data_IF_549899249125
#
_entry.id   IF_549899249125
#
_cell.length_a   1.000
_cell.length_b   1.000
_cell.length_c   1.000
_cell.angle_alpha   90.00
_cell.angle_beta   90.00
_cell.angle_gamma   90.00
#
_symmetry.space_group_name_H-M   'P 1'
#
loop_
_entity.id
_entity.type
_entity.pdbx_description
1 polymer ?
#
# COMPACT_ATOMS: atom_id res chain seq x y z
N UNK A 1 -23.65 -29.97 -58.56
CA UNK A 1 -22.95 -28.99 -58.24
C UNK A 1 -23.48 -27.73 -57.30
N UNK A 2 -23.81 -27.21 -56.17
CA UNK A 2 -24.35 -26.42 -55.72
C UNK A 2 -23.73 -26.21 -54.50
N UNK A 3 -23.43 -26.62 -53.59
CA UNK A 3 -23.66 -27.17 -52.27
C UNK A 3 -22.18 -27.12 -51.31
N UNK A 4 -20.84 -26.99 -52.22
CA UNK A 4 -19.80 -26.34 -51.95
C UNK A 4 -19.45 -25.45 -51.54
N UNK A 5 -19.89 -23.83 -52.80
CA UNK A 5 -19.88 -22.95 -52.94
C UNK A 5 -20.49 -22.19 -51.69
N UNK A 6 -21.84 -22.95 -51.31
CA UNK A 6 -22.73 -22.57 -50.19
C UNK A 6 -22.01 -22.51 -48.50
N UNK A 7 -21.10 -23.71 -48.45
CA UNK A 7 -20.77 -24.39 -47.60
C UNK A 7 -19.33 -23.34 -46.99
N UNK A 8 -18.41 -23.09 -48.60
CA UNK A 8 -17.76 -22.71 -48.23
C UNK A 8 -17.93 -20.53 -47.67
N UNK A 9 -19.08 -20.30 -48.68
CA UNK A 9 -19.61 -18.79 -47.76
C UNK A 9 -19.83 -18.98 -46.40
N UNK A 10 -20.44 -19.71 -46.14
CA UNK A 10 -20.71 -19.96 -45.05
C UNK A 10 -19.61 -19.80 -43.66
N UNK A 11 -18.79 -20.74 -43.49
CA UNK A 11 -17.63 -20.71 -43.00
C UNK A 11 -16.67 -19.48 -43.22
N UNK A 12 -16.84 -18.67 -44.48
CA UNK A 12 -15.91 -17.40 -44.28
C UNK A 12 -16.90 -16.07 -43.51
N UNK A 13 -18.75 -16.38 -43.95
CA UNK A 13 -19.29 -15.71 -42.91
C UNK A 13 -19.41 -16.01 -41.13
N UNK A 14 -19.06 -17.27 -40.76
CA UNK A 14 -18.63 -17.89 -39.32
C UNK A 14 -17.09 -16.65 -38.96
N UNK A 15 -16.24 -17.42 -39.73
CA UNK A 15 -15.01 -16.58 -39.36
C UNK A 15 -14.92 -14.96 -39.04
N UNK A 16 -15.55 -14.63 -39.90
CA UNK A 16 -15.80 -13.00 -40.29
C UNK A 16 -16.52 -12.68 -38.76
N UNK A 17 -17.55 -13.24 -38.27
CA UNK A 17 -18.20 -13.19 -36.78
C UNK A 17 -17.74 -12.99 -35.57
N UNK A 18 -16.40 -14.23 -36.00
CA UNK A 18 -15.65 -14.57 -34.31
C UNK A 18 -14.67 -13.69 -33.69
N UNK A 19 -14.36 -12.56 -34.78
CA UNK A 19 -13.35 -11.35 -34.56
C UNK A 19 -13.20 -10.52 -34.08
N UNK A 20 -14.13 -10.39 -32.96
CA UNK A 20 -14.58 -8.99 -32.41
C UNK A 20 -14.84 -9.27 -30.71
N UNK A 21 -14.30 -10.53 -30.06
CA UNK A 21 -14.50 -9.96 -28.63
C UNK A 21 -13.22 -9.80 -28.24
N UNK A 22 -13.34 -8.34 -28.46
CA UNK A 22 -12.36 -7.56 -27.83
C UNK A 22 -12.69 -7.53 -26.32
N UNK A 23 -11.91 -7.82 -25.23
CA UNK A 23 -11.74 -7.85 -24.24
C UNK A 23 -11.41 -6.47 -23.52
N UNK A 24 -12.66 -5.81 -23.42
CA UNK A 24 -12.58 -4.21 -22.15
C UNK A 24 -12.07 -4.46 -21.42
N UNK A 25 -10.31 -4.39 -21.59
CA UNK A 25 -9.47 -4.55 -20.53
C UNK A 25 -9.51 -3.29 -19.53
N UNK A 26 -9.73 -3.65 -18.41
CA UNK A 26 -9.81 -2.42 -17.57
C UNK A 26 -9.42 -0.97 -17.52
N UNK A 27 -9.66 0.28 -17.99
CA UNK A 27 -9.61 1.31 -18.54
C UNK A 27 -8.80 1.87 -17.36
N UNK A 28 -9.09 2.17 -16.49
CA UNK A 28 -8.59 2.51 -14.74
C UNK A 28 -7.56 1.71 -14.14
N UNK A 29 -6.52 2.04 -14.54
CA UNK A 29 -5.10 0.95 -14.33
C UNK A 29 -3.93 2.03 -13.40
N UNK A 30 -3.67 1.78 -12.51
CA UNK A 30 -3.14 2.38 -11.72
C UNK A 30 -1.23 1.82 -11.38
N UNK A 31 -0.09 2.23 -11.83
CA UNK A 31 1.05 1.66 -12.25
C UNK A 31 2.18 2.14 -11.11
N UNK A 32 2.70 0.93 -10.56
CA UNK A 32 4.40 1.37 -10.37
C UNK A 32 4.97 1.14 -10.39
N UNK A 33 6.52 1.49 -10.97
CA UNK A 33 7.70 0.99 -11.04
C UNK A 33 8.63 1.07 -10.21
N UNK A 34 9.26 -0.32 -9.64
CA UNK A 34 10.05 -0.26 -8.51
C UNK A 34 11.49 -0.90 -9.23
N UNK A 35 11.98 0.23 -8.76
CA UNK A 35 13.89 -0.06 -8.95
C UNK A 35 14.39 -0.30 -7.96
N UNK A 36 15.04 -1.34 -8.33
CA UNK A 36 15.58 -2.43 -7.11
C UNK A 36 14.68 -2.90 -5.99
N UNK A 37 13.98 -3.79 -6.36
CA UNK A 37 13.29 -4.05 -5.27
C UNK A 37 13.73 -4.84 -4.24
N UNK A 38 13.09 -4.43 -2.64
CA UNK A 38 14.11 -4.82 -1.84
C UNK A 38 13.03 -6.34 -0.85
N UNK A 39 13.60 -6.97 -0.09
CA UNK A 39 13.28 -7.64 0.66
C UNK A 39 13.61 -8.51 1.82
N UNK A 40 12.95 -7.90 2.78
CA UNK A 40 13.49 -7.21 4.53
C UNK A 40 14.82 -6.57 4.27
N UNK A 41 15.14 -5.76 3.79
CA UNK A 41 16.44 -4.91 3.62
C UNK A 41 17.44 -4.81 2.81
N UNK A 42 17.20 -6.36 1.52
CA UNK A 42 18.48 -6.42 0.83
C UNK A 42 17.98 -7.02 -0.51
N UNK A 43 18.31 -6.83 -1.64
CA UNK A 43 17.91 -6.81 -2.93
C UNK A 43 16.67 -8.72 -3.42
N UNK A 44 15.91 -7.90 -3.55
CA UNK A 44 14.51 -9.49 -3.94
C UNK A 44 15.47 -9.99 -4.59
N UNK A 45 15.58 -11.12 -4.71
CA UNK A 45 16.12 -12.49 -5.66
C UNK A 45 15.10 -12.62 -6.45
N UNK A 46 15.60 -13.17 -8.07
CA UNK A 46 15.01 -13.13 -9.41
C UNK A 46 13.90 -14.46 -9.26
N UNK A 47 14.37 -15.43 -8.44
CA UNK A 47 13.76 -16.88 -8.18
C UNK A 47 13.11 -16.92 -7.06
N UNK A 48 12.39 -17.92 -7.07
CA UNK A 48 12.43 -18.95 -5.48
C UNK A 48 13.35 -19.26 -4.77
N UNK A 49 13.83 -19.54 -3.38
CA UNK A 49 14.79 -20.76 -2.92
C UNK A 49 15.10 -22.00 -3.58
N UNK A 50 14.10 -22.94 -4.31
CA UNK A 50 14.32 -23.67 -4.88
C UNK A 50 14.40 -23.91 -6.49
N UNK A 51 14.43 -22.88 -6.83
CA UNK A 51 14.49 -22.13 -8.32
C UNK A 51 13.26 -22.38 -9.32
N UNK A 52 12.29 -22.89 -8.44
CA UNK A 52 11.15 -23.27 -9.76
C UNK A 52 10.16 -22.35 -10.09
N UNK A 53 10.12 -21.39 -9.21
CA UNK A 53 9.34 -19.94 -9.86
C UNK A 53 10.20 -18.70 -9.93
N UNK A 54 10.45 -17.91 -11.55
CA UNK A 54 11.20 -17.07 -11.24
C UNK A 54 10.65 -15.76 -12.45
N UNK A 55 11.33 -14.79 -12.13
CA UNK A 55 10.91 -13.33 -12.87
C UNK A 55 9.40 -13.34 -12.41
N UNK A 56 8.17 -13.34 -13.26
CA UNK A 56 7.09 -12.85 -13.07
C UNK A 56 6.71 -13.18 -11.83
N UNK A 57 6.32 -14.77 -11.50
CA UNK A 57 5.93 -15.18 -10.24
C UNK A 57 6.20 -14.73 -8.92
N UNK A 58 7.62 -14.42 -8.84
CA UNK A 58 8.41 -14.35 -8.16
C UNK A 58 7.88 -12.39 -8.04
N UNK A 59 7.67 -11.87 -8.90
CA UNK A 59 7.47 -10.43 -8.74
C UNK A 59 5.63 -10.17 -8.81
N UNK A 60 5.14 -11.08 -8.99
CA UNK A 60 3.42 -11.04 -9.11
C UNK A 60 3.17 -10.96 -7.63
N UNK A 61 3.68 -12.04 -6.54
CA UNK A 61 3.74 -12.60 -5.20
C UNK A 61 4.59 -10.72 -4.24
N UNK A 62 5.43 -10.50 -5.15
CA UNK A 62 6.34 -9.17 -4.58
C UNK A 62 4.88 -7.83 -4.03
N UNK A 63 4.35 -7.41 -5.99
CA UNK A 63 3.69 -6.81 -6.07
C UNK A 63 2.00 -6.91 -4.61
N UNK A 64 1.80 -8.35 -4.83
CA UNK A 64 0.41 -7.99 -3.97
C UNK A 64 0.88 -8.17 -2.69
N UNK A 65 1.82 -8.53 -1.77
CA UNK A 65 2.33 -7.90 -0.77
C UNK A 65 2.52 -6.62 -0.14
N UNK A 66 2.65 -5.81 -1.75
CA UNK A 66 2.87 -4.25 -2.00
C UNK A 66 1.18 -3.87 -1.90
N UNK A 67 0.66 -4.76 -2.14
CA UNK A 67 -0.84 -4.25 -2.46
C UNK A 67 -1.42 -3.69 -3.93
N UNK A 68 -0.66 -4.39 -4.74
CA UNK A 68 -1.59 -3.75 -6.27
C UNK A 68 -1.38 -5.97 -6.43
N UNK A 69 -2.58 -5.93 -7.92
CA UNK A 69 -3.08 -7.17 -7.98
C UNK A 69 -1.92 -8.00 -8.50
N UNK A 70 -0.97 -7.41 -9.76
CA UNK A 70 0.16 -8.25 -10.30
C UNK A 70 1.13 -7.62 -10.85
N UNK A 71 2.37 -8.05 -11.02
CA UNK A 71 3.36 -7.30 -12.39
C UNK A 71 3.06 -7.62 -13.46
N UNK A 72 2.78 -5.84 -14.36
CA UNK A 72 2.70 -5.82 -15.41
C UNK A 72 3.97 -5.71 -16.46
N UNK A 73 5.15 -6.14 -15.89
CA UNK A 73 6.62 -5.68 -16.42
C UNK A 73 7.99 -6.53 -14.92
N UNK A 74 8.94 -6.96 -15.35
CA UNK A 74 9.91 -7.22 -14.40
C UNK A 74 10.88 -7.33 -15.35
N UNK A 75 12.18 -6.69 -14.57
CA UNK A 75 13.43 -6.78 -15.63
C UNK A 75 14.40 -7.19 -14.48
N UNK A 76 15.56 -8.14 -15.10
CA UNK A 76 16.21 -8.69 -14.31
C UNK A 76 17.59 -8.14 -14.06
N UNK A 77 18.42 -7.91 -13.05
CA UNK A 77 19.39 -7.88 -13.00
C UNK A 77 20.10 -8.80 -12.35
N UNK A 78 21.61 -9.43 -13.69
CA UNK A 78 21.91 -10.16 -13.34
C UNK A 78 23.33 -10.07 -11.98
N UNK A 79 24.04 -10.88 -11.85
CA UNK A 79 25.06 -11.20 -11.19
C UNK A 79 25.44 -10.34 -9.52
N UNK A 80 24.05 -9.95 -9.12
CA UNK A 80 24.10 -8.85 -8.25
C UNK A 80 25.01 -9.39 -6.97
N UNK A 81 24.95 -10.60 -6.51
CA UNK A 81 26.06 -11.30 -5.12
C UNK A 81 25.40 -11.71 -4.31
N UNK A 82 24.20 -10.46 -3.61
CA UNK A 82 23.72 -10.68 -2.56
C UNK A 82 22.27 -10.60 -2.96
N UNK A 83 21.21 -11.38 -2.62
CA UNK A 83 20.00 -11.42 -2.60
C UNK A 83 19.19 -12.28 -1.37
N UNK A 84 17.94 -11.96 -1.22
CA UNK A 84 17.21 -12.04 -0.89
C UNK A 84 16.05 -13.04 -0.96
N UNK A 85 15.15 -14.06 -0.63
CA UNK A 85 14.50 -14.83 -1.63
C UNK A 85 13.22 -14.84 -0.88
N UNK A 86 12.16 -14.09 -1.83
CA UNK A 86 10.76 -14.45 -1.33
C UNK A 86 9.93 -14.86 -0.31
N UNK A 87 9.78 -14.44 0.63
CA UNK A 87 8.88 -15.18 1.36
C UNK A 87 9.86 -16.45 2.51
N UNK A 88 10.93 -15.81 2.48
CA UNK A 88 12.18 -16.59 3.18
C UNK A 88 13.26 -16.12 4.27
N UNK A 89 14.11 -16.18 5.06
CA UNK A 89 14.68 -15.81 5.31
C UNK A 89 16.20 -15.91 5.15
N UNK A 90 16.23 -17.30 3.80
CA UNK A 90 17.58 -17.31 2.91
C UNK A 90 17.48 -16.00 2.68
N UNK A 91 19.11 -16.29 2.10
CA UNK A 91 19.60 -15.45 1.13
C UNK A 91 20.56 -16.38 -0.23
N UNK A 92 20.31 -15.62 -1.33
CA UNK A 92 21.57 -16.21 -1.94
C UNK A 92 23.15 -15.35 -2.26
N UNK A 93 23.99 -15.89 -2.05
CA UNK A 93 25.19 -15.23 -2.02
C UNK A 93 25.93 -15.81 -2.80
N UNK A 94 26.80 -15.11 -3.61
CA UNK A 94 27.56 -15.39 -4.65
C UNK A 94 27.27 -14.99 -5.85
N UNK A 95 28.68 -14.73 -6.77
CA UNK A 95 28.45 -13.91 -8.27
C UNK A 95 27.09 -14.03 -9.07
N UNK A 96 26.33 -15.59 -9.01
CA UNK A 96 25.13 -16.07 -9.50
C UNK A 96 23.92 -16.09 -9.17
N UNK A 97 24.15 -14.96 -8.29
CA UNK A 97 22.58 -14.36 -7.69
C UNK A 97 21.85 -13.52 -8.52
N UNK A 98 21.06 -13.19 -8.76
CA UNK A 98 20.13 -12.38 -9.60
C UNK A 98 19.43 -11.98 -8.64
N UNK A 99 18.97 -10.76 -8.69
CA UNK A 99 18.01 -9.58 -8.40
C UNK A 99 17.16 -9.26 -9.92
N UNK A 100 15.78 -8.54 -9.29
CA UNK A 100 15.32 -7.60 -9.95
C UNK A 100 16.12 -6.43 -10.19
N UNK A 101 15.94 -5.92 -11.23
CA UNK A 101 16.28 -4.62 -11.68
C UNK A 101 15.05 -3.44 -11.57
N UNK A 102 13.98 -4.10 -12.17
CA UNK A 102 13.28 -3.24 -12.21
C UNK A 102 11.77 -4.10 -11.53
N UNK A 103 10.55 -3.96 -11.25
CA UNK A 103 9.33 -4.76 -10.79
C UNK A 103 8.27 -3.49 -11.33
N UNK A 104 7.28 -3.56 -12.10
CA UNK A 104 6.14 -2.60 -12.59
C UNK A 104 4.92 -3.34 -12.30
N UNK A 105 4.58 -2.50 -11.17
CA UNK A 105 3.02 -3.26 -9.92
C UNK A 105 2.43 -2.58 -11.07
N UNK A 106 0.95 -3.41 -11.10
CA UNK A 106 -0.60 -2.70 -11.87
C UNK A 106 -1.32 -3.03 -10.22
N UNK A 107 -2.46 -2.08 -10.72
CA UNK A 107 -3.72 -2.22 -9.65
C UNK A 107 -4.82 -1.94 -10.96
N UNK A 108 -6.04 -2.38 -10.64
CA UNK A 108 -7.50 -1.76 -11.21
C UNK A 108 -7.52 -0.96 -10.02
N UNK A 109 -8.02 0.24 -10.56
CA UNK A 109 -8.68 1.37 -9.75
C UNK A 109 -10.34 0.71 -9.77
N UNK A 110 -10.83 0.43 -8.80
CA UNK A 110 -12.38 0.33 -8.67
C UNK A 110 -12.73 1.62 -8.19
N UNK A 111 -14.13 2.21 -8.86
CA UNK A 111 -14.95 2.82 -8.55
C UNK A 111 -15.43 2.61 -6.96
N UNK A 112 -15.55 1.19 -6.12
CA UNK A 112 -15.63 1.13 -4.91
C UNK A 112 -14.44 1.10 -4.48
N UNK A 113 -14.27 1.99 -3.49
CA UNK A 113 -13.06 2.10 -1.87
C UNK A 113 -12.45 0.97 -1.68
N UNK A 114 -11.59 0.49 -2.19
CA UNK A 114 -11.16 -0.81 -1.68
C UNK A 114 -11.47 -1.46 0.23
N UNK A 115 -12.23 -2.72 0.24
CA UNK A 115 -12.02 -3.03 1.60
C UNK A 115 -10.86 -3.14 2.37
N UNK A 116 -10.94 -2.85 3.73
CA UNK A 116 -10.28 -1.99 4.11
C UNK A 116 -9.61 -3.21 5.33
N UNK A 117 -8.78 -3.98 5.36
CA UNK A 117 -8.67 -5.22 5.74
C UNK A 117 -6.96 -4.89 6.76
N UNK A 118 -7.13 -5.31 7.66
CA UNK A 118 -5.84 -5.53 8.87
C UNK A 118 -4.96 -4.11 8.99
N UNK A 119 -4.92 -3.20 9.12
CA UNK A 119 -4.52 -2.32 10.14
C UNK A 119 -5.23 -0.83 9.78
N UNK A 120 -6.69 -0.89 10.23
CA UNK A 120 -7.61 0.04 9.60
C UNK A 120 -7.01 1.13 11.12
N UNK A 121 -6.57 0.82 12.29
CA UNK A 121 -6.36 1.32 13.32
C UNK A 121 -5.10 1.24 14.12
N UNK A 122 -4.88 2.67 14.22
CA UNK A 122 -3.28 2.67 14.93
C UNK A 122 -3.87 3.42 16.62
N UNK A 123 -3.29 3.11 17.40
CA UNK A 123 -3.55 3.40 18.46
C UNK A 123 -2.18 4.03 18.79
N UNK A 124 -2.20 5.55 18.80
CA UNK A 124 -0.94 6.27 19.87
C UNK A 124 -1.15 6.59 20.36
N UNK A 125 -0.09 6.11 21.32
CA UNK A 125 -0.31 6.30 23.22
C UNK A 125 0.41 7.55 23.11
N UNK A 126 0.19 8.39 24.52
CA UNK A 126 0.85 9.64 24.70
C UNK A 126 0.86 10.75 23.23
N UNK A 127 -0.10 11.11 22.43
CA UNK A 127 -0.17 11.01 21.01
C UNK A 127 1.08 12.51 21.30
N UNK A 128 1.72 12.56 20.28
CA UNK A 128 2.70 14.02 20.10
C UNK A 128 2.89 14.49 18.39
N UNK A 129 3.00 15.87 18.32
CA UNK A 129 3.14 16.83 17.20
C UNK A 129 3.85 17.44 17.16
N UNK A 130 5.01 17.52 16.34
CA UNK A 130 6.69 18.26 16.34
C UNK A 130 6.88 18.31 18.10
N UNK A 131 6.82 17.26 18.02
CA UNK A 131 7.71 16.92 20.17
C UNK A 131 6.55 17.07 21.16
N UNK A 132 5.93 18.18 21.23
CA UNK A 132 4.97 18.00 21.94
C UNK A 132 3.75 17.56 21.93
N UNK A 133 2.97 16.71 23.32
CA UNK A 133 1.88 16.33 23.56
C UNK A 133 0.83 17.05 23.25
N UNK A 134 -0.06 16.39 22.26
CA UNK A 134 -0.82 17.12 21.78
C UNK A 134 -2.24 17.42 22.80
N UNK A 135 -2.28 18.67 22.94
CA UNK A 135 -3.30 19.01 24.00
C UNK A 135 -4.65 18.27 23.77
N UNK A 136 -5.79 18.39 24.74
CA UNK A 136 -7.22 17.89 24.45
C UNK A 136 -7.96 18.81 23.79
N UNK A 137 -7.52 20.02 23.46
CA UNK A 137 -8.53 21.36 22.99
C UNK A 137 -7.64 21.12 21.54
N UNK A 138 -8.85 21.82 20.72
CA UNK A 138 -7.96 22.15 19.66
C UNK A 138 -7.27 23.27 19.38
N UNK A 139 -7.98 24.34 19.92
CA UNK A 139 -7.53 25.57 20.20
C UNK A 139 -7.91 25.98 21.30
N UNK A 140 -6.89 25.84 22.59
CA UNK A 140 -6.97 26.05 23.91
C UNK A 140 -8.17 25.49 24.65
N UNK A 141 -8.72 26.22 24.70
CA UNK A 141 -10.21 25.74 25.47
C UNK A 141 -11.60 25.41 24.36
N UNK A 142 -11.34 25.52 22.92
CA UNK A 142 -12.18 24.88 22.11
C UNK A 142 -12.01 24.42 21.40
N UNK A 143 -13.01 23.07 20.85
CA UNK A 143 -13.03 22.18 20.01
C UNK A 143 -12.75 20.74 20.86
N UNK A 144 -12.78 21.01 21.89
CA UNK A 144 -11.72 19.48 22.68
C UNK A 144 -12.53 17.92 22.54
N UNK A 145 -11.49 17.19 22.35
CA UNK A 145 -11.57 15.64 22.86
C UNK A 145 -11.63 15.25 20.72
N UNK A 146 -12.99 15.36 20.16
CA UNK A 146 -13.39 14.94 19.13
C UNK A 146 -12.69 15.82 17.75
N UNK A 147 -12.12 16.70 18.11
CA UNK A 147 -12.19 18.03 16.62
C UNK A 147 -10.74 17.72 17.00
N UNK A 148 -9.65 17.93 17.85
CA UNK A 148 -8.14 17.86 17.90
C UNK A 148 -8.11 16.06 17.87
N UNK A 149 -8.54 15.26 18.41
CA UNK A 149 -8.71 13.96 18.23
C UNK A 149 -8.71 13.94 16.49
N UNK A 150 -9.50 13.86 15.74
CA UNK A 150 -9.66 13.77 14.60
C UNK A 150 -8.53 14.92 13.92
N UNK A 151 -8.44 15.92 13.82
CA UNK A 151 -7.08 17.00 13.11
C UNK A 151 -5.96 16.05 13.39
N UNK A 152 -5.81 15.60 14.60
CA UNK A 152 -4.39 14.39 14.72
C UNK A 152 -4.64 13.64 13.98
N UNK A 153 -5.10 12.45 13.91
CA UNK A 153 -5.44 11.45 12.61
C UNK A 153 -5.39 11.73 11.46
N UNK A 154 -5.97 13.13 11.10
CA UNK A 154 -5.79 13.23 9.66
C UNK A 154 -4.21 14.06 9.34
N UNK A 155 -3.96 14.22 10.48
CA UNK A 155 -2.40 14.71 10.71
C UNK A 155 -0.90 13.74 10.13
N UNK A 156 -1.73 12.64 10.89
CA UNK A 156 -1.07 11.25 10.90
C UNK A 156 -1.36 10.17 9.68
N UNK A 157 -1.90 10.62 8.92
CA UNK A 157 -2.62 9.62 7.51
C UNK A 157 -3.70 9.08 7.38
N UNK A 158 -4.89 9.19 8.78
CA UNK A 158 -5.86 7.92 9.24
C UNK A 158 -7.09 9.48 8.68
N UNK A 159 -8.28 8.36 8.21
CA UNK A 159 -9.18 8.95 8.38
C UNK A 159 -10.02 10.01 9.30
N UNK A 160 -10.02 9.48 10.30
CA UNK A 160 -10.27 9.67 11.65
C UNK A 160 -10.22 9.31 12.75
N UNK A 161 -11.00 9.78 14.10
CA UNK A 161 -10.00 9.37 15.84
C UNK A 161 -11.38 7.94 15.68
N UNK A 162 -11.38 6.88 16.13
CA UNK A 162 -12.60 5.94 16.82
C UNK A 162 -12.51 6.23 18.00
N UNK A 163 -11.39 6.11 18.68
CA UNK A 163 -11.53 6.19 20.24
C UNK A 163 -10.40 7.09 20.79
N UNK A 164 -10.75 7.94 22.09
CA UNK A 164 -9.70 8.66 22.91
C UNK A 164 -9.79 8.52 24.19
N UNK A 165 -8.64 8.68 24.80
CA UNK A 165 -8.83 9.07 26.66
C UNK A 165 -7.99 10.27 26.69
N UNK A 166 -8.53 11.29 27.69
CA UNK A 166 -7.96 12.01 28.28
C UNK A 166 -7.15 11.74 29.47
N UNK A 167 -6.52 12.63 29.86
CA UNK A 167 -5.33 12.67 30.97
C UNK A 167 -5.01 13.79 31.25
N UNK A 168 -5.85 14.32 32.70
CA UNK A 168 -5.76 15.68 33.20
C UNK A 168 -4.52 15.85 33.98
N UNK A 169 -4.33 17.51 34.45
CA UNK A 169 -2.81 18.05 35.23
C UNK A 169 -1.61 17.53 34.68
N UNK A 170 -1.24 17.31 33.30
CA UNK A 170 -0.07 17.79 32.65
C UNK A 170 0.82 18.43 32.67
N UNK A 171 2.10 18.72 32.65
CA UNK A 171 2.77 19.66 32.53
C UNK A 171 2.93 20.70 31.62
N UNK A 172 2.88 19.87 30.25
CA UNK A 172 2.82 20.60 29.18
C UNK A 172 2.15 20.00 28.32
N UNK A 173 1.45 20.55 27.25
CA UNK A 173 0.80 20.03 25.78
C UNK A 173 1.14 21.39 24.79
N UNK A 174 0.77 21.09 23.52
CA UNK A 174 0.65 21.84 22.11
C UNK A 174 -0.63 21.73 21.85
N UNK A 175 -1.57 23.12 21.40
CA UNK A 175 -2.92 22.28 20.77
C UNK A 175 -2.89 22.41 19.23
N UNK A 176 -3.33 21.80 18.55
CA UNK A 176 -2.77 21.11 17.29
C UNK A 176 -3.48 22.40 16.15
N UNK A 177 -4.43 22.94 16.46
CA UNK A 177 -4.91 24.27 15.32
C UNK A 177 -3.94 25.17 15.79
N UNK A 178 -4.04 25.99 17.00
CA UNK A 178 -3.60 27.36 17.57
C UNK A 178 -1.67 26.99 17.53
N UNK A 179 -1.77 25.91 17.62
CA UNK A 179 0.06 25.52 18.19
C UNK A 179 0.11 25.83 19.40
N UNK A 180 -0.30 26.73 20.09
CA UNK A 180 -0.34 27.45 21.62
C UNK A 180 0.01 26.65 22.55
N UNK A 181 1.35 26.74 23.90
CA UNK A 181 1.58 25.94 23.98
C UNK A 181 0.89 26.35 25.63
N UNK A 182 0.58 24.59 26.29
CA UNK A 182 -0.15 24.86 27.77
C UNK A 182 1.13 24.75 28.97
N UNK A 183 1.50 25.55 29.61
CA UNK A 183 2.56 24.78 30.83
C UNK A 183 1.49 25.07 32.37
N UNK A 184 1.90 23.63 33.54
CA UNK A 184 1.22 24.04 34.42
C UNK A 184 0.13 23.36 34.78
N UNK A 185 -0.06 22.26 35.83
CA UNK A 185 -0.96 21.36 36.27
C UNK A 185 -2.37 21.78 36.34
N UNK A 186 -3.11 22.48 35.07
CA UNK A 186 -4.05 22.90 34.52
C UNK A 186 -4.53 22.01 33.00
N UNK A 187 -2.91 21.91 32.66
CA UNK A 187 -3.43 21.35 30.96
C UNK A 187 -3.50 20.41 31.14
N UNK A 188 -4.34 20.17 29.72
CA UNK A 188 -4.89 18.43 29.40
C UNK A 188 -4.32 17.37 28.03
N UNK A 189 -3.89 16.42 28.24
CA UNK A 189 -3.58 15.96 26.70
C UNK A 189 -4.49 14.69 27.11
N UNK A 190 -4.03 14.20 25.78
CA UNK A 190 -4.67 12.50 25.02
C UNK A 190 -3.83 11.49 25.89
N UNK A 191 -3.95 10.97 26.61
CA UNK A 191 -3.86 9.45 26.81
C UNK A 191 -3.54 8.76 25.94
N UNK A 192 -4.53 8.41 24.99
CA UNK A 192 -4.27 7.66 23.92
C UNK A 192 -5.58 8.17 22.55
N UNK A 193 -4.65 8.16 21.35
CA UNK A 193 -5.66 8.11 20.25
C UNK A 193 -5.67 7.20 18.99
N UNK A 194 -6.74 6.27 19.40
CA UNK A 194 -6.88 5.21 18.17
C UNK A 194 -7.41 5.55 16.57
N UNK A 195 -6.77 5.96 16.00
CA UNK A 195 -6.97 6.55 14.69
C UNK A 195 -7.58 5.37 13.41
N UNK A 196 -8.28 5.96 13.21
CA UNK A 196 -9.05 4.64 11.85
C UNK A 196 -8.58 5.15 10.71
N UNK A 197 -8.56 4.41 9.41
CA UNK A 197 -8.45 4.34 7.87
C UNK A 197 -9.56 3.78 6.72
#
# INVERSE_FOLDING_TARGET
>A
MINFKRFLVFIFVLCFFSLQLNAKGLQNKAFRTIWHPTYLGERLDYCSFDGKECGKDVANRYCQMLGYDYSSQNVIAYNVGLTNYLSSRLQCKGWRCNGFMTISCAIGLSHNPPKPYHYREKEFAYPRYNDYRVDWCYDKDKGCGARAANSFCSRMGYLQAKRFVKESQISATKSIGSQELCFGNQCNAFKSILCYR
#
